data_IF_324476342677
#
_entry.id   IF_324476342677
#
_cell.length_a   1.000
_cell.length_b   1.000
_cell.length_c   1.000
_cell.angle_alpha   90.00
_cell.angle_beta   90.00
_cell.angle_gamma   90.00
#
_symmetry.space_group_name_H-M   'P 1'
#
loop_
_entity.id
_entity.type
_entity.pdbx_description
1 polymer ?
#
# COMPACT_ATOMS: atom_id res chain seq x y z
N UNK A 1 1.50 27.87 -9.33
CA UNK A 1 1.22 27.32 -8.48
C UNK A 1 0.42 25.87 -7.66
N UNK A 2 1.04 25.59 -6.25
CA UNK A 2 0.78 24.52 -6.11
C UNK A 2 -0.44 23.82 -6.10
N UNK A 3 -0.78 22.73 -6.66
CA UNK A 3 -2.19 22.40 -6.55
C UNK A 3 -2.07 21.18 -5.66
N UNK A 4 -2.69 21.21 -4.73
CA UNK A 4 -3.22 20.40 -3.79
C UNK A 4 -3.88 19.20 -4.36
N UNK A 5 -2.81 18.08 -4.42
CA UNK A 5 -3.33 16.81 -4.85
C UNK A 5 -4.06 16.55 -3.60
N UNK A 6 -5.57 15.76 -3.70
CA UNK A 6 -6.24 15.37 -2.38
C UNK A 6 -5.75 14.22 -2.85
N UNK A 7 -5.66 13.28 -1.35
CA UNK A 7 -5.27 12.06 -1.36
C UNK A 7 -6.11 10.96 -2.25
N UNK A 8 -6.55 10.39 -3.28
CA UNK A 8 -7.07 10.21 -4.19
C UNK A 8 -6.86 8.77 -4.08
N UNK A 9 -7.69 8.09 -2.86
CA UNK A 9 -7.46 6.62 -3.12
C UNK A 9 -8.91 5.69 -3.44
N UNK A 10 -8.61 4.79 -3.88
CA UNK A 10 -9.98 3.81 -4.33
C UNK A 10 -10.74 3.46 -2.51
N UNK A 11 -11.90 3.46 -2.97
CA UNK A 11 -12.71 3.07 -1.83
C UNK A 11 -12.69 1.95 -1.36
N UNK A 12 -12.57 2.02 -0.07
CA UNK A 12 -11.89 0.47 1.11
C UNK A 12 -10.67 0.22 0.89
N UNK A 13 -9.96 1.65 0.83
CA UNK A 13 -8.58 0.94 1.27
C UNK A 13 -8.06 1.61 1.95
N UNK A 14 -7.07 1.24 2.96
CA UNK A 14 -6.36 1.54 3.74
C UNK A 14 -4.79 2.34 3.55
N UNK A 15 -4.51 3.78 3.62
CA UNK A 15 -3.41 4.69 3.66
C UNK A 15 -1.98 3.76 4.44
N UNK A 16 -1.50 3.49 3.47
CA UNK A 16 -0.11 3.53 3.85
C UNK A 16 0.70 4.62 3.95
N UNK A 17 0.71 5.79 2.99
CA UNK A 17 1.14 6.88 2.58
C UNK A 17 -0.04 8.32 2.03
N UNK A 18 0.47 9.07 2.34
CA UNK A 18 -0.20 10.05 1.29
C UNK A 18 -0.76 9.41 -0.20
N UNK A 19 0.21 8.96 -0.80
CA UNK A 19 0.17 8.47 -2.11
C UNK A 19 -0.26 6.60 -2.04
N UNK A 20 0.33 5.65 -1.09
CA UNK A 20 0.27 4.68 -1.08
C UNK A 20 -0.68 3.85 -0.13
N UNK A 21 -1.75 3.00 -1.05
CA UNK A 21 -2.74 2.37 0.10
C UNK A 21 -2.77 0.77 -0.29
N UNK A 22 -3.12 0.37 0.35
CA UNK A 22 -3.66 -1.29 0.03
C UNK A 22 -5.43 -1.82 0.49
N UNK A 23 -5.92 -2.46 -0.25
CA UNK A 23 -7.19 -2.90 0.09
C UNK A 23 -7.32 -5.00 -0.41
N UNK A 24 -7.89 -4.95 1.17
CA UNK A 24 -8.18 -6.62 0.84
C UNK A 24 -9.54 -6.43 0.01
N UNK A 25 -9.74 -7.79 -1.32
CA UNK A 25 -10.81 -8.13 -1.73
C UNK A 25 -10.89 -9.29 -1.89
N UNK A 26 -12.10 -9.96 -1.82
CA UNK A 26 -11.88 -11.53 -2.18
C UNK A 26 -10.74 -12.52 -1.74
N UNK A 27 -10.36 -12.58 -0.92
CA UNK A 27 -8.89 -13.00 -0.67
C UNK A 27 -7.63 -12.91 -1.41
N UNK A 28 -7.85 -11.60 -2.06
CA UNK A 28 -6.75 -10.81 -2.62
C UNK A 28 -6.07 -9.17 -1.60
N UNK A 29 -4.98 -9.52 -1.95
CA UNK A 29 -4.22 -7.91 -1.32
C UNK A 29 -3.63 -7.30 -2.62
N UNK A 30 -4.26 -5.67 -2.84
CA UNK A 30 -4.11 -4.64 -3.81
C UNK A 30 -3.65 -3.52 -3.67
N UNK A 31 -2.45 -3.55 -3.72
CA UNK A 31 -1.47 -2.33 -3.96
C UNK A 31 -1.69 -1.14 -4.69
N UNK A 32 -1.72 -0.15 -4.44
CA UNK A 32 -2.71 1.46 -4.94
C UNK A 32 -1.22 2.24 -4.89
N UNK A 33 -0.93 3.19 -6.25
CA UNK A 33 -0.32 4.79 -6.41
C UNK A 33 -0.82 5.65 -6.23
N UNK A 34 -1.78 6.05 -5.63
CA UNK A 34 -3.28 7.04 -6.10
C UNK A 34 -4.03 5.78 -6.39
N UNK A 35 -4.67 6.37 -7.29
CA UNK A 35 -5.90 4.95 -8.10
C UNK A 35 -5.65 4.51 -8.94
N UNK A 36 -3.74 3.92 -9.19
CA UNK A 36 -3.39 3.07 -9.94
C UNK A 36 -3.14 1.64 -9.43
N UNK A 37 -3.24 0.72 -9.78
CA UNK A 37 -3.13 -0.69 -9.29
C UNK A 37 -1.81 -1.10 -9.13
N UNK A 38 -0.76 -1.09 -8.46
CA UNK A 38 0.54 -1.49 -9.17
C UNK A 38 1.30 -2.95 -8.44
N UNK A 39 0.42 -3.73 -7.62
CA UNK A 39 0.12 -5.19 -7.62
C UNK A 39 -0.44 -5.51 -6.97
N UNK A 40 -0.36 -6.49 -6.58
CA UNK A 40 -1.44 -8.25 -5.94
C UNK A 40 -1.02 -8.97 -5.67
N UNK A 41 -1.30 -9.17 -4.73
CA UNK A 41 -1.20 -10.55 -4.07
C UNK A 41 -2.06 -11.54 -3.57
N UNK A 42 -2.24 -12.76 -3.61
CA UNK A 42 -3.05 -13.61 -2.03
C UNK A 42 -2.59 -12.98 -0.75
N UNK A 43 -3.99 -13.05 0.09
CA UNK A 43 -3.72 -12.67 1.44
C UNK A 43 -2.66 -14.19 2.10
N UNK A 44 -3.08 -15.17 2.07
CA UNK A 44 -1.95 -15.90 2.81
C UNK A 44 -0.27 -16.16 1.78
N UNK A 45 -0.03 -15.21 0.72
CA UNK A 45 1.27 -15.40 0.19
C UNK A 45 2.38 -14.02 0.91
N UNK A 46 2.48 -14.38 2.20
CA UNK A 46 3.36 -13.80 3.05
C UNK A 46 4.75 -13.86 2.07
N UNK A 47 5.12 -14.29 1.14
CA UNK A 47 6.33 -14.13 0.84
C UNK A 47 6.47 -12.80 -0.40
N UNK A 48 5.12 -12.78 -1.18
CA UNK A 48 4.82 -11.91 -2.06
C UNK A 48 4.32 -10.10 -1.48
N UNK A 49 4.42 -10.37 0.10
CA UNK A 49 3.79 -9.18 1.17
C UNK A 49 5.28 -9.13 1.19
N UNK A 50 5.76 -9.80 1.55
CA UNK A 50 7.69 -9.35 2.33
C UNK A 50 8.08 -9.12 1.02
N UNK A 51 8.38 -9.48 -0.07
CA UNK A 51 9.10 -8.88 -1.22
C UNK A 51 8.60 -7.33 -1.66
N UNK A 52 7.28 -7.05 -1.75
CA UNK A 52 7.03 -6.53 -2.01
C UNK A 52 6.86 -4.98 -1.23
N UNK A 53 6.59 -5.30 -0.34
CA UNK A 53 6.74 -4.15 1.04
C UNK A 53 7.98 -3.94 1.32
N UNK A 54 8.82 -4.45 1.32
CA UNK A 54 10.66 -4.33 0.95
C UNK A 54 10.80 -3.79 -0.32
N UNK A 55 10.64 -3.54 -0.76
CA UNK A 55 10.56 -3.10 -2.60
C UNK A 55 10.02 -1.36 -2.41
N UNK A 56 8.69 -1.35 -1.43
CA UNK A 56 8.16 -0.12 -1.18
C UNK A 56 9.33 0.51 -0.23
N UNK A 57 9.57 0.09 0.56
CA UNK A 57 11.02 1.03 1.34
C UNK A 57 12.17 0.96 0.58
N UNK A 58 12.70 0.50 -0.21
CA UNK A 58 13.82 0.25 -0.32
C UNK A 58 13.55 1.53 -1.33
N UNK A 59 12.52 1.78 -2.23
CA UNK A 59 12.75 2.47 -3.27
C UNK A 59 12.05 3.85 -2.84
N UNK A 60 12.19 3.71 -1.60
CA UNK A 60 11.67 5.20 -1.21
C UNK A 60 10.01 5.49 -1.12
N UNK A 61 9.13 4.95 -1.15
CA UNK A 61 7.58 5.22 -1.42
C UNK A 61 7.39 4.95 0.11
N UNK A 62 7.98 4.36 1.21
CA UNK A 62 7.47 4.41 2.43
C UNK A 62 8.42 4.32 3.62
N UNK A 63 8.16 3.93 4.47
CA UNK A 63 9.16 3.55 5.97
C UNK A 63 8.58 2.36 6.32
N UNK A 64 9.89 1.95 6.57
CA UNK A 64 8.90 0.21 7.27
C UNK A 64 8.06 0.67 8.71
N UNK A 65 7.78 1.86 9.37
CA UNK A 65 7.10 2.52 10.44
C UNK A 65 5.44 2.58 9.82
N UNK A 66 5.72 2.61 8.45
CA UNK A 66 4.41 3.55 7.68
C UNK A 66 3.78 1.95 7.22
N UNK A 67 4.32 0.98 7.19
CA UNK A 67 3.87 -0.39 7.06
C UNK A 67 3.29 -1.20 8.20
N UNK A 68 4.17 -0.78 9.05
CA UNK A 68 3.59 -1.31 10.35
C UNK A 68 2.06 -0.51 11.08
N UNK A 69 2.00 0.36 11.06
CA UNK A 69 1.33 1.20 11.12
C UNK A 69 -0.21 0.65 10.53
N UNK A 70 0.16 0.72 9.28
CA UNK A 70 -1.15 0.48 8.10
C UNK A 70 -1.25 -1.06 8.66
N UNK A 71 -0.78 -1.98 8.58
CA UNK A 71 -1.27 -3.57 8.57
C UNK A 71 -1.57 -3.56 10.15
N UNK A 72 -0.85 -2.84 11.35
CA UNK A 72 -1.42 -3.60 12.47
C UNK A 72 -0.51 -4.59 13.20
N UNK A 73 0.74 -4.26 12.87
CA UNK A 73 1.48 -5.35 13.23
C UNK A 73 2.37 -4.84 14.43
N UNK A 74 2.19 -5.48 15.42
CA UNK A 74 3.15 -5.10 16.55
C UNK A 74 4.61 -5.45 16.48
#
# INVERSE_FOLDING_TARGET
>A
MPHVIYPLYPEGSTPITEVISFAKRDGQIYYFQGCLPIFSHAEEDLRSFRMFTSQLVVNGNCKQVDIVKAFGII
#
